data_IF_030098915642
#
_entry.id   IF_030098915642
#
_cell.length_a   1.000
_cell.length_b   1.000
_cell.length_c   1.000
_cell.angle_alpha   90.00
_cell.angle_beta   90.00
_cell.angle_gamma   90.00
#
_symmetry.space_group_name_H-M   'P 1'
#
loop_
_entity.id
_entity.type
_entity.pdbx_description
1 polymer ?
#
# COMPACT_ATOMS: atom_id res chain seq x y z
N UNK A 1 32.18 -8.08 -12.31
CA UNK A 1 31.48 -7.45 -11.93
C UNK A 1 30.10 -8.66 -10.98
N UNK A 2 30.22 -9.30 -10.31
CA UNK A 2 29.61 -10.25 -9.57
C UNK A 2 29.19 -10.25 -8.39
N UNK A 3 29.79 -9.53 -7.25
CA UNK A 3 29.55 -9.56 -5.83
C UNK A 3 28.37 -9.12 -5.13
N UNK A 4 27.92 -8.19 -6.18
CA UNK A 4 26.59 -6.82 -4.86
C UNK A 4 25.25 -8.52 -5.32
N UNK A 5 25.56 -9.10 -5.90
CA UNK A 5 23.89 -9.90 -5.76
C UNK A 5 23.93 -10.97 -4.78
N UNK A 6 25.29 -11.61 -4.52
CA UNK A 6 25.58 -12.39 -3.35
C UNK A 6 25.96 -11.86 -1.93
N UNK A 7 25.78 -10.52 -1.58
CA UNK A 7 25.87 -10.31 -0.96
C UNK A 7 24.06 -9.95 -0.45
N UNK A 8 23.15 -9.26 -1.56
CA UNK A 8 22.07 -9.42 -1.57
C UNK A 8 21.41 -10.25 -0.63
N UNK A 9 21.65 -11.44 -2.20
CA UNK A 9 21.12 -12.67 -1.49
C UNK A 9 21.34 -13.36 -0.02
N UNK A 10 22.43 -12.67 0.10
CA UNK A 10 23.09 -13.76 2.20
C UNK A 10 22.49 -12.70 2.94
N UNK A 11 22.17 -11.63 2.93
CA UNK A 11 21.53 -10.66 3.64
C UNK A 11 19.66 -11.15 3.57
N UNK A 12 18.94 -11.23 2.50
CA UNK A 12 17.93 -11.61 2.55
C UNK A 12 17.31 -13.18 3.19
N UNK A 13 18.43 -14.21 3.04
CA UNK A 13 18.35 -15.07 3.41
C UNK A 13 18.40 -15.06 4.94
N UNK A 14 19.57 -14.39 5.44
CA UNK A 14 19.57 -13.96 7.30
C UNK A 14 18.19 -13.51 7.58
N UNK A 15 17.43 -12.14 7.06
CA UNK A 15 16.11 -11.66 7.47
C UNK A 15 15.40 -13.00 7.42
N UNK A 16 15.19 -13.90 7.05
CA UNK A 16 13.98 -15.08 6.42
C UNK A 16 14.38 -16.13 7.23
N UNK A 17 15.47 -16.21 7.99
CA UNK A 17 15.81 -17.11 9.14
C UNK A 17 15.29 -16.59 10.30
N UNK A 18 15.63 -15.30 10.48
CA UNK A 18 15.03 -14.71 11.35
C UNK A 18 13.34 -14.11 11.65
N UNK A 19 13.05 -14.47 10.73
CA UNK A 19 11.36 -14.67 10.63
C UNK A 19 10.72 -15.90 11.36
N UNK A 20 10.25 -15.72 12.68
CA UNK A 20 9.87 -16.70 13.46
C UNK A 20 8.70 -18.00 12.86
N UNK A 21 9.23 -19.10 12.49
CA UNK A 21 8.58 -20.03 12.13
C UNK A 21 6.50 -20.14 13.10
N UNK A 22 6.70 -19.13 14.22
CA UNK A 22 5.72 -19.35 14.76
C UNK A 22 4.57 -18.11 14.49
N UNK A 23 5.55 -17.31 13.65
CA UNK A 23 4.72 -16.18 13.52
C UNK A 23 3.68 -16.56 12.51
N UNK A 24 4.26 -17.31 11.38
CA UNK A 24 3.62 -18.24 10.25
C UNK A 24 2.14 -19.26 10.71
N UNK A 25 2.51 -19.89 11.82
CA UNK A 25 1.40 -20.61 12.66
C UNK A 25 0.63 -19.47 13.54
N UNK A 26 0.79 -18.68 14.02
CA UNK A 26 0.13 -17.76 15.11
C UNK A 26 -0.62 -16.76 14.45
N UNK A 27 -0.41 -16.18 12.99
CA UNK A 27 -0.90 -15.01 11.87
C UNK A 27 -2.07 -15.47 11.73
N UNK A 28 -2.44 -16.58 10.72
CA UNK A 28 -3.54 -17.87 10.65
C UNK A 28 -4.29 -17.32 11.73
N UNK A 29 -4.17 -18.07 12.69
CA UNK A 29 -4.73 -18.25 14.23
C UNK A 29 -5.41 -16.83 14.47
N UNK A 30 -4.34 -15.81 14.40
CA UNK A 30 -4.83 -14.57 15.00
C UNK A 30 -6.16 -13.94 13.82
N UNK A 31 -5.88 -13.88 12.99
CA UNK A 31 -6.74 -13.61 11.63
C UNK A 31 -8.25 -14.52 11.64
N UNK A 32 -8.05 -15.54 11.97
CA UNK A 32 -9.32 -16.53 12.46
C UNK A 32 -10.38 -15.76 13.59
N UNK A 33 -9.23 -15.48 14.76
CA UNK A 33 -10.02 -15.31 15.93
C UNK A 33 -10.55 -13.57 15.53
N UNK A 34 -9.56 -12.72 15.27
CA UNK A 34 -10.14 -11.20 14.29
C UNK A 34 -10.83 -11.27 13.74
N UNK A 35 -11.84 -12.39 13.21
CA UNK A 35 -12.98 -11.86 12.65
C UNK A 35 -13.90 -11.73 13.05
N UNK A 36 -14.53 -12.43 14.41
CA UNK A 36 -14.99 -12.25 15.35
C UNK A 36 -15.06 -11.10 16.32
N UNK A 37 -13.82 -10.04 16.68
CA UNK A 37 -13.65 -9.61 17.23
C UNK A 37 -14.17 -7.55 16.62
N UNK A 38 -15.29 -7.10 17.27
CA UNK A 38 -15.84 -5.76 16.59
C UNK A 38 -14.94 -4.82 16.93
N UNK A 39 -13.71 -5.32 17.39
CA UNK A 39 -12.40 -4.10 17.73
C UNK A 39 -11.13 -4.99 17.38
N UNK A 40 -10.18 -4.26 16.73
CA UNK A 40 -8.75 -5.07 16.49
C UNK A 40 -7.99 -4.00 17.61
N UNK A 41 -7.56 -4.76 18.69
CA UNK A 41 -6.39 -4.29 19.40
C UNK A 41 -5.12 -5.02 19.53
N UNK A 42 -4.30 -4.00 18.40
CA UNK A 42 -3.01 -4.74 18.66
C UNK A 42 -2.20 -4.74 20.03
N UNK A 43 -1.79 -5.79 20.71
CA UNK A 43 -0.53 -5.54 21.75
C UNK A 43 0.43 -5.87 21.21
N UNK A 44 1.31 -4.83 21.45
CA UNK A 44 2.67 -4.75 21.19
C UNK A 44 3.56 -5.45 22.13
N UNK A 45 4.71 -6.76 21.47
CA UNK A 45 5.66 -7.49 22.02
C UNK A 45 6.72 -6.83 22.12
N UNK A 46 7.55 -6.75 23.42
CA UNK A 46 8.54 -5.88 23.69
C UNK A 46 10.01 -6.70 23.29
N UNK A 47 9.39 -7.78 22.42
CA UNK A 47 10.95 -8.16 21.89
C UNK A 47 10.95 -8.86 19.95
N UNK A 48 10.86 -7.52 19.52
CA UNK A 48 10.98 -7.45 17.81
C UNK A 48 11.91 -6.58 17.80
N UNK A 49 12.78 -6.36 16.60
CA UNK A 49 14.04 -5.28 16.59
C UNK A 49 12.72 -4.15 16.06
N UNK A 50 11.78 -4.75 15.36
CA UNK A 50 11.04 -3.76 14.90
C UNK A 50 9.56 -3.18 15.69
N UNK A 51 9.30 -2.20 16.35
CA UNK A 51 8.11 -1.75 16.93
C UNK A 51 7.37 -1.20 15.85
N UNK A 52 6.15 -1.76 16.13
CA UNK A 52 4.76 -1.14 15.34
C UNK A 52 4.35 0.66 15.94
N UNK A 53 5.23 1.66 15.49
CA UNK A 53 4.75 2.85 15.82
C UNK A 53 3.34 3.14 15.60
N UNK A 54 2.45 2.85 14.38
CA UNK A 54 1.52 3.14 14.13
C UNK A 54 1.24 2.13 13.23
N UNK A 55 -0.63 2.27 12.76
CA UNK A 55 -1.31 1.62 11.88
C UNK A 55 -2.49 2.16 11.26
N UNK A 56 -2.55 1.93 10.59
CA UNK A 56 -3.99 1.82 9.53
C UNK A 56 -4.94 0.41 9.20
N UNK A 57 -6.06 0.37 9.72
CA UNK A 57 -7.25 -0.15 9.21
C UNK A 57 -8.37 0.17 8.20
N UNK A 58 -8.69 -0.75 7.23
CA UNK A 58 -10.43 -0.17 6.53
C UNK A 58 -10.78 0.50 7.22
N UNK A 59 -11.63 0.85 8.08
CA UNK A 59 -12.28 1.31 8.41
C UNK A 59 -11.90 2.60 8.96
N UNK A 60 -10.81 3.11 8.72
CA UNK A 60 -9.92 4.63 8.86
C UNK A 60 -9.32 5.34 7.89
N UNK A 61 -10.01 4.19 6.33
CA UNK A 61 -9.40 5.42 5.08
C UNK A 61 -10.48 5.97 4.97
N UNK A 62 -10.75 7.16 5.14
CA UNK A 62 -11.60 7.97 4.22
C UNK A 62 -10.96 8.19 2.69
N UNK A 63 -11.45 7.50 1.91
CA UNK A 63 -10.91 7.72 0.71
C UNK A 63 -12.02 8.81 -0.31
N UNK A 64 -11.57 9.66 -1.09
CA UNK A 64 -12.62 10.61 -2.03
C UNK A 64 -11.82 10.86 -3.31
N UNK A 65 -12.48 11.48 -4.50
CA UNK A 65 -11.86 11.50 -5.50
C UNK A 65 -11.56 12.69 -5.55
N UNK A 66 -10.80 13.25 -6.69
CA UNK A 66 -10.13 14.48 -6.66
C UNK A 66 -11.19 15.74 -6.74
N UNK A 67 -12.58 15.63 -6.88
CA UNK A 67 -13.42 16.60 -6.90
C UNK A 67 -14.53 16.05 -5.91
N UNK A 68 -13.88 15.74 -4.72
CA UNK A 68 -14.33 15.64 -2.77
C UNK A 68 -15.48 14.64 -3.20
N UNK A 69 -15.44 13.76 -3.87
CA UNK A 69 -16.78 12.74 -3.90
C UNK A 69 -16.50 11.20 -3.15
N UNK A 70 -16.94 11.48 -2.28
CA UNK A 70 -16.58 10.05 -1.21
C UNK A 70 -16.73 8.40 -2.02
N UNK A 71 -15.32 7.91 -1.64
CA UNK A 71 -15.44 6.55 -2.30
C UNK A 71 -15.60 5.60 -1.51
N UNK A 72 -16.27 4.70 -2.36
CA UNK A 72 -16.19 3.21 -1.15
C UNK A 72 -15.76 2.23 -1.17
N UNK A 73 -14.43 1.83 -0.14
CA UNK A 73 -13.79 1.12 0.23
C UNK A 73 -13.73 -0.13 0.96
N UNK A 74 -13.48 -1.12 0.16
CA UNK A 74 -13.64 -2.26 0.76
C UNK A 74 -12.45 -2.98 1.03
N UNK A 75 -11.40 -3.18 0.55
CA UNK A 75 -10.09 -3.35 0.69
C UNK A 75 -8.70 -2.17 0.45
N UNK A 76 -7.67 -2.11 1.75
CA UNK A 76 -6.56 -1.17 1.49
C UNK A 76 -5.59 -2.17 1.54
N UNK A 77 -4.38 -2.50 0.53
CA UNK A 77 -2.88 -3.49 0.48
C UNK A 77 -1.88 -2.78 -0.12
N UNK A 78 -1.33 -3.53 -0.05
CA UNK A 78 -0.03 -3.14 -0.59
C UNK A 78 0.51 -1.83 -1.02
N UNK A 79 0.42 -1.34 -0.15
CA UNK A 79 0.76 0.25 -0.09
C UNK A 79 2.24 0.98 -0.16
N UNK A 80 2.83 1.46 -0.54
CA UNK A 80 3.83 2.49 -0.62
C UNK A 80 3.92 3.70 0.31
N UNK A 81 5.16 3.75 1.09
CA UNK A 81 5.37 5.10 1.36
C UNK A 81 7.08 5.47 1.52
N UNK A 82 6.80 7.05 1.31
CA UNK A 82 7.84 7.65 1.30
C UNK A 82 8.10 9.13 2.15
N UNK A 83 9.67 9.19 2.90
CA UNK A 83 9.81 10.33 3.75
C UNK A 83 9.81 11.66 2.84
N UNK A 84 8.85 12.28 3.03
CA UNK A 84 8.63 13.84 2.46
C UNK A 84 9.09 15.49 3.27
N UNK A 85 10.27 15.64 2.84
CA UNK A 85 10.40 16.84 3.26
C UNK A 85 11.41 16.65 4.63
N UNK A 86 11.16 15.32 4.98
CA UNK A 86 12.18 15.00 6.35
C UNK A 86 11.09 14.83 7.53
N UNK A 87 9.51 15.29 7.27
CA UNK A 87 8.96 15.07 8.69
C UNK A 87 7.34 14.82 8.09
N UNK A 88 7.20 14.64 6.91
CA UNK A 88 6.29 14.21 6.33
C UNK A 88 6.36 12.56 6.06
N UNK A 89 5.47 11.73 6.35
CA UNK A 89 4.99 10.11 5.57
C UNK A 89 3.90 10.75 4.15
N UNK A 90 4.33 10.34 3.12
CA UNK A 90 3.77 10.47 1.82
C UNK A 90 3.54 9.24 1.66
N UNK A 91 2.07 8.64 1.70
CA UNK A 91 1.57 7.05 1.76
C UNK A 91 0.17 6.77 0.61
N UNK A 92 0.99 6.04 -0.34
CA UNK A 92 0.19 5.38 -1.03
C UNK A 92 -0.08 4.28 -1.02
N UNK A 93 -1.53 3.94 -1.05
CA UNK A 93 -2.36 3.30 -0.57
C UNK A 93 -3.19 2.68 -2.13
N UNK A 94 -3.08 1.17 -2.42
CA UNK A 94 -4.04 0.16 -3.02
C UNK A 94 -5.39 -0.27 -2.26
N UNK A 95 -6.37 0.74 -2.86
CA UNK A 95 -7.59 0.42 -2.54
C UNK A 95 -8.59 -0.28 -3.70
N UNK A 96 -9.25 -0.41 -3.44
CA UNK A 96 -10.15 -1.62 -4.45
C UNK A 96 -11.72 -1.87 -3.75
N UNK A 97 -12.82 -2.46 -4.62
CA UNK A 97 -13.78 -3.05 -3.81
C UNK A 97 -13.83 -4.92 -3.29
N UNK A 98 -14.72 -5.02 -3.55
CA UNK A 98 -14.93 -6.27 -2.94
C UNK A 98 -13.99 -7.44 -3.62
N UNK A 99 -13.29 -8.15 -2.75
CA UNK A 99 -12.22 -9.68 -3.76
C UNK A 99 -11.01 -8.57 -4.15
N UNK A 100 -10.76 -7.40 -3.97
CA UNK A 100 -9.36 -6.89 -4.79
C UNK A 100 -9.96 -6.21 -6.15
N UNK A 101 -11.68 -6.34 -6.60
CA UNK A 101 -11.77 -5.69 -7.84
C UNK A 101 -12.13 -4.60 -7.96
N UNK A 102 -11.28 -4.02 -8.94
CA UNK A 102 -11.74 -1.98 -9.72
C UNK A 102 -10.61 -1.65 -8.61
N UNK A 103 -9.43 -1.73 -9.02
CA UNK A 103 -8.50 -1.53 -7.50
C UNK A 103 -8.00 -0.32 -8.16
N UNK A 104 -7.32 1.15 -6.97
CA UNK A 104 -6.85 2.28 -7.44
C UNK A 104 -6.11 2.89 -6.70
N UNK A 105 -5.13 3.70 -6.46
CA UNK A 105 -4.18 3.99 -6.06
C UNK A 105 -4.46 5.30 -5.15
N UNK A 106 -4.75 5.71 -4.28
CA UNK A 106 -4.86 7.08 -3.35
C UNK A 106 -3.73 7.65 -2.46
N UNK A 107 -3.66 8.78 -2.42
CA UNK A 107 -2.84 9.44 -1.42
C UNK A 107 -3.06 9.76 -0.11
N UNK A 108 -2.29 10.31 0.37
CA UNK A 108 -2.41 10.80 1.99
C UNK A 108 -0.62 11.12 2.19
N UNK A 109 -0.76 12.23 3.19
CA UNK A 109 0.11 12.83 3.97
C UNK A 109 -0.03 12.63 5.18
N UNK A 110 0.95 11.88 6.56
CA UNK A 110 0.82 12.34 7.65
C UNK A 110 2.18 13.09 8.64
N UNK A 111 2.18 13.42 9.14
CA UNK A 111 2.91 13.77 9.68
C UNK A 111 3.83 13.07 10.33
N UNK A 112 5.06 12.72 10.51
CA UNK A 112 5.26 11.75 11.54
C UNK A 112 5.29 11.77 13.05
N UNK A 113 5.77 12.86 13.74
CA UNK A 113 5.10 12.86 14.94
C UNK A 113 3.57 12.49 15.14
N UNK A 114 2.62 12.81 14.40
CA UNK A 114 1.27 11.95 14.28
C UNK A 114 0.94 10.53 14.39
N UNK A 115 2.37 9.80 13.96
CA UNK A 115 2.35 8.42 13.19
C UNK A 115 2.41 7.81 14.83
N UNK A 116 0.93 7.65 15.58
CA UNK A 116 0.91 7.02 17.17
C UNK A 116 0.05 6.01 17.46
N UNK A 117 -0.09 4.87 17.22
CA UNK A 117 -0.90 3.51 17.40
C UNK A 117 -1.98 3.41 15.74
N UNK A 118 -3.57 4.16 16.28
CA UNK A 118 -4.71 3.96 15.47
C UNK A 118 -4.48 4.75 14.56
N UNK A 119 -4.24 5.40 13.23
CA UNK A 119 -4.10 6.43 12.66
C UNK A 119 -5.26 6.20 11.76
N UNK A 120 -6.21 7.50 11.34
CA UNK A 120 -6.67 7.23 10.76
C UNK A 120 -6.50 8.76 9.34
N UNK A 121 -7.11 8.14 8.07
CA UNK A 121 -6.06 9.09 6.65
C UNK A 121 -7.42 9.42 6.07
N UNK A 122 -7.33 10.67 5.60
CA UNK A 122 -7.92 11.06 4.56
C UNK A 122 -7.14 11.08 2.96
N UNK A 123 -7.80 10.54 2.26
CA UNK A 123 -6.78 9.84 1.20
C UNK A 123 -7.49 10.10 -0.26
N UNK A 124 -6.88 10.83 -0.94
CA UNK A 124 -7.82 11.55 -2.16
C UNK A 124 -7.07 10.43 -3.07
N UNK A 125 -7.61 9.95 -4.08
CA UNK A 125 -7.51 8.91 -5.48
C UNK A 125 -6.60 9.51 -6.28
N UNK A 126 -5.45 8.91 -6.80
CA UNK A 126 -4.10 9.92 -7.49
C UNK A 126 -4.51 8.92 -8.62
N UNK A 127 -4.62 7.57 -8.85
CA UNK A 127 -4.29 6.82 -10.04
C UNK A 127 -5.70 6.26 -10.15
N UNK A 128 -6.76 6.16 -11.04
CA UNK A 128 -7.89 5.92 -11.49
C UNK A 128 -7.56 4.93 -12.74
N UNK A 129 -8.30 3.24 -12.81
CA UNK A 129 -8.60 2.56 -13.81
C UNK A 129 -9.16 3.51 -14.89
N UNK A 130 -8.87 3.34 -16.58
CA UNK A 130 -9.02 4.32 -17.20
C UNK A 130 -10.60 3.31 -18.15
N UNK A 131 -10.49 1.97 -17.96
CA UNK A 131 -11.63 0.74 -17.89
C UNK A 131 -11.68 0.48 -17.22
N UNK A 132 -13.56 -0.18 -17.42
CA UNK A 132 -14.13 -1.11 -15.85
C UNK A 132 -13.19 -2.45 -15.75
N UNK A 133 -12.75 -2.33 -16.99
CA UNK A 133 -11.98 -4.10 -16.31
C UNK A 133 -10.93 -4.04 -16.27
N UNK A 134 -10.08 -2.72 -15.65
CA UNK A 134 -8.94 -2.11 -15.70
C UNK A 134 -8.36 -2.25 -13.74
N UNK A 135 -7.64 -2.92 -13.11
CA UNK A 135 -6.81 -2.61 -11.63
C UNK A 135 -5.95 -2.13 -11.93
N UNK A 136 -5.54 -1.22 -11.24
CA UNK A 136 -4.14 -0.43 -10.60
C UNK A 136 -3.62 -0.64 -9.28
N UNK A 137 -2.38 -1.25 -9.45
CA UNK A 137 -2.23 -1.95 -8.19
C UNK A 137 -0.80 -1.71 -8.01
N UNK A 138 -0.29 -2.13 -6.72
CA UNK A 138 1.19 -2.57 -6.29
C UNK A 138 1.47 -1.27 -6.38
N UNK A 139 1.73 -0.13 -5.57
CA UNK A 139 2.41 1.27 -5.63
C UNK A 139 3.71 1.19 -5.07
N UNK A 140 4.68 1.66 -6.08
CA UNK A 140 5.85 1.79 -5.63
C UNK A 140 7.18 2.64 -5.60
N UNK A 141 7.90 3.41 -4.98
CA UNK A 141 8.47 4.75 -4.88
C UNK A 141 9.38 4.03 -5.22
N UNK A 142 10.35 4.62 -6.18
CA UNK A 142 11.56 4.67 -6.19
C UNK A 142 12.60 4.84 -5.50
N UNK A 143 13.83 4.39 -4.43
CA UNK A 143 14.77 5.11 -3.52
C UNK A 143 15.19 6.33 -4.00
N UNK A 144 16.10 5.61 -5.47
CA UNK A 144 16.89 6.74 -6.21
C UNK A 144 16.21 8.30 -6.98
N UNK A 145 15.02 7.62 -7.10
CA UNK A 145 14.07 8.72 -8.01
C UNK A 145 13.19 8.86 -6.74
N UNK A 146 13.19 9.71 -5.96
CA UNK A 146 11.73 9.81 -5.28
C UNK A 146 10.02 10.88 -6.26
N UNK A 147 10.80 11.03 -6.74
CA UNK A 147 9.74 11.48 -7.78
C UNK A 147 8.73 10.36 -8.91
N UNK A 148 9.17 9.20 -8.82
CA UNK A 148 8.66 8.11 -9.72
C UNK A 148 8.10 7.24 -9.38
N UNK A 149 6.54 6.78 -9.23
CA UNK A 149 5.76 6.33 -8.75
C UNK A 149 5.74 5.12 -9.79
N UNK A 150 5.94 3.84 -9.60
CA UNK A 150 5.96 2.55 -10.32
C UNK A 150 4.36 1.80 -10.16
N UNK A 151 3.82 1.49 -10.84
CA UNK A 151 2.50 0.56 -10.32
C UNK A 151 2.50 0.10 -11.78
N UNK A 152 0.97 -1.32 -11.33
CA UNK A 152 0.86 -2.48 -12.01
C UNK A 152 -0.72 -1.95 -12.96
N UNK A 153 -0.92 -2.08 -13.89
CA UNK A 153 -1.86 -2.15 -14.48
C UNK A 153 -2.23 -3.41 -15.13
N UNK A 154 -3.65 -3.84 -14.48
CA UNK A 154 -4.00 -5.30 -15.12
C UNK A 154 -5.19 -5.43 -15.89
N UNK A 155 -4.91 -6.04 -16.89
CA UNK A 155 -6.96 -5.54 -17.69
C UNK A 155 -7.27 -6.86 -18.06
N UNK A 156 -8.24 -7.04 -17.16
CA UNK A 156 -9.48 -7.88 -17.52
C UNK A 156 -10.43 -8.67 -18.90
N UNK A 157 -9.88 -8.56 -20.14
CA UNK A 157 -10.36 -9.02 -21.34
C UNK A 157 -10.99 -10.53 -21.53
N UNK A 158 -12.39 -10.42 -20.75
CA UNK A 158 -12.62 -12.29 -21.13
C UNK A 158 -13.52 -12.49 -22.14
N UNK A 159 -13.63 -11.64 -23.31
CA UNK A 159 -14.40 -11.81 -24.31
C UNK A 159 -13.15 -11.85 -25.63
N UNK A 160 -11.99 -11.67 -24.96
CA UNK A 160 -10.89 -11.97 -26.14
C UNK A 160 -10.05 -13.06 -26.24
N UNK A 161 -9.12 -12.97 -27.07
CA UNK A 161 -8.04 -13.83 -27.40
C UNK A 161 -6.83 -13.96 -26.46
N UNK A 162 -7.09 -12.17 -26.11
CA UNK A 162 -5.81 -12.53 -24.48
C UNK A 162 -7.22 -12.31 -23.31
N UNK A 163 -7.55 -13.53 -22.22
CA UNK A 163 -7.94 -12.77 -21.23
C UNK A 163 -7.50 -12.10 -20.38
N UNK A 164 -6.19 -11.90 -19.85
CA UNK A 164 -5.43 -10.86 -18.49
C UNK A 164 -3.98 -10.28 -19.61
N UNK A 165 -4.12 -9.14 -19.36
CA UNK A 165 -2.88 -8.72 -19.68
C UNK A 165 -2.51 -7.79 -18.27
N UNK A 166 -0.86 -7.76 -17.87
CA UNK A 166 -0.55 -6.91 -17.01
C UNK A 166 1.11 -6.24 -17.50
N UNK A 167 0.62 -5.13 -16.93
CA UNK A 167 1.71 -4.19 -17.11
C UNK A 167 2.50 -3.35 -16.37
N UNK A 168 3.43 -3.01 -16.42
CA UNK A 168 4.47 -2.54 -15.19
C UNK A 168 4.37 -0.97 -16.02
N UNK A 169 4.09 0.26 -14.92
CA UNK A 169 3.89 1.93 -15.35
C UNK A 169 4.40 2.58 -14.44
N UNK A 170 4.83 3.54 -15.02
CA UNK A 170 6.17 4.74 -14.19
C UNK A 170 4.96 5.97 -13.99
N UNK A 171 4.58 6.88 -13.02
CA UNK A 171 4.13 8.14 -12.89
C UNK A 171 4.87 8.85 -12.58
N UNK A 172 5.03 10.22 -12.75
CA UNK A 172 5.64 11.10 -12.00
C UNK A 172 5.15 11.76 -11.09
N UNK A 173 5.29 11.94 -10.10
CA UNK A 173 4.42 12.22 -8.63
C UNK A 173 4.20 13.53 -8.68
N UNK A 174 4.93 14.54 -9.09
CA UNK A 174 4.48 15.86 -9.25
C UNK A 174 3.08 15.93 -10.06
N UNK A 175 3.11 15.16 -11.33
CA UNK A 175 1.59 15.29 -12.02
C UNK A 175 0.64 14.51 -11.28
N UNK A 176 0.90 12.92 -10.37
CA UNK A 176 0.17 12.71 -9.66
C UNK A 176 -0.56 13.38 -8.52
N UNK A 177 0.43 14.55 -7.80
CA UNK A 177 0.20 14.94 -6.96
C UNK A 177 -0.26 16.70 -7.11
N UNK A 178 0.07 17.38 -8.20
CA UNK A 178 -0.50 18.89 -8.45
C UNK A 178 -2.04 18.66 -9.24
N UNK A 179 -2.16 17.63 -9.51
CA UNK A 179 -3.54 17.69 -10.05
C UNK A 179 -4.84 17.33 -8.32
N UNK A 180 -4.25 17.07 -7.78
CA UNK A 180 -4.57 16.86 -6.49
C UNK A 180 -5.18 18.82 -5.65
N UNK A 181 -4.10 18.98 -5.53
CA UNK A 181 -3.76 20.53 -4.92
C UNK A 181 -3.87 21.70 -5.26
N UNK A 182 -4.66 21.63 -6.89
CA UNK A 182 -4.99 22.73 -7.84
C UNK A 182 -4.10 23.84 -7.96
N UNK A 183 -3.14 23.37 -8.25
CA UNK A 183 -1.52 23.89 -8.79
C UNK A 183 -1.16 23.79 -10.23
#
# INVERSE_FOLDING_TARGET
MSGGATIFRDYVLRLSRLMSKEAEITLPSKLVRSRKLTRIERKFSDRSMFGVKAYIILRDVNARSPLDVPELVLTVSNSAAIIRDGDVLGIFLRLGGVNFSRTFIAYTEVPILQLRGKVSVDTRTVLYPLLSSECVEDPRVDPEDPTSLFHVRAYYMPSYSVEKLVMTFCALLSMVVRYLLGT
#
